data_IF_299588188946
#
_entry.id   IF_299588188946
#
_cell.length_a   1.000
_cell.length_b   1.000
_cell.length_c   1.000
_cell.angle_alpha   90.00
_cell.angle_beta   90.00
_cell.angle_gamma   90.00
#
_symmetry.space_group_name_H-M   'P 1'
#
loop_
_entity.id
_entity.type
_entity.pdbx_description
1 polymer ?
#
# COMPACT_ATOMS: atom_id res chain seq x y z
N UNK A 1 3.23 45.43 -29.32
CA UNK A 1 4.24 45.43 -30.27
C UNK A 1 4.71 43.87 -30.04
N UNK A 2 4.65 43.39 -31.08
CA UNK A 2 5.77 42.77 -32.37
C UNK A 2 7.12 42.67 -32.02
N UNK A 3 8.25 41.87 -32.67
CA UNK A 3 7.64 40.66 -33.20
C UNK A 3 9.40 40.17 -33.50
N UNK A 4 9.22 38.76 -33.90
CA UNK A 4 10.09 38.30 -34.75
C UNK A 4 11.65 38.75 -35.06
N UNK A 5 12.72 37.71 -34.86
CA UNK A 5 13.67 37.54 -35.83
C UNK A 5 15.05 38.05 -35.58
N UNK A 6 15.90 37.62 -35.78
CA UNK A 6 16.94 37.32 -37.11
C UNK A 6 18.42 36.67 -36.63
N UNK A 7 18.37 35.59 -37.30
CA UNK A 7 19.41 34.91 -38.09
C UNK A 7 20.87 35.10 -37.37
N UNK A 8 21.59 33.37 -37.91
CA UNK A 8 22.53 32.74 -38.30
C UNK A 8 23.95 33.89 -38.67
N UNK A 9 25.11 33.01 -38.74
CA UNK A 9 25.78 32.33 -38.69
C UNK A 9 26.60 31.49 -38.32
N UNK A 10 27.36 30.24 -38.37
CA UNK A 10 27.83 29.98 -39.64
C UNK A 10 28.41 28.24 -39.62
N UNK A 11 28.22 27.34 -40.50
CA UNK A 11 29.56 26.29 -41.06
C UNK A 11 30.76 26.26 -40.11
N UNK A 12 31.22 24.69 -40.27
CA UNK A 12 31.18 23.36 -40.84
C UNK A 12 32.80 22.65 -40.88
N UNK A 13 32.46 21.67 -41.18
CA UNK A 13 32.13 20.26 -41.05
C UNK A 13 32.84 18.70 -41.18
N UNK A 14 32.26 17.39 -40.87
CA UNK A 14 33.10 16.31 -41.06
C UNK A 14 32.10 14.94 -40.66
N UNK A 15 32.48 13.86 -41.50
CA UNK A 15 31.62 12.92 -41.21
C UNK A 15 32.68 11.68 -41.10
N UNK A 16 32.08 10.47 -40.36
CA UNK A 16 32.52 8.89 -40.76
C UNK A 16 31.45 8.07 -40.57
N UNK A 17 31.22 7.36 -41.61
CA UNK A 17 29.69 6.47 -41.87
C UNK A 17 30.76 4.94 -41.42
N UNK A 18 29.68 3.67 -40.80
CA UNK A 18 29.95 2.46 -40.59
C UNK A 18 28.96 1.73 -41.22
N UNK A 19 28.58 1.30 -42.10
CA UNK A 19 28.20 0.39 -43.11
C UNK A 19 27.35 -1.12 -42.51
N UNK A 20 26.47 -1.22 -41.98
CA UNK A 20 25.66 -2.70 -41.43
C UNK A 20 25.44 -3.78 -42.87
N UNK A 21 26.21 -4.60 -43.33
CA UNK A 21 25.64 -5.08 -44.28
C UNK A 21 24.37 -6.27 -44.03
N UNK A 22 23.69 -6.62 -45.14
CA UNK A 22 22.68 -7.57 -45.13
C UNK A 22 23.05 -9.10 -44.95
N UNK A 23 22.15 -9.64 -44.10
CA UNK A 23 21.86 -11.49 -43.91
C UNK A 23 22.37 -12.00 -45.59
N UNK A 24 23.10 -13.11 -45.07
CA UNK A 24 23.49 -13.77 -46.15
C UNK A 24 22.32 -14.44 -46.90
N UNK A 25 22.40 -14.55 -48.40
CA UNK A 25 21.00 -15.65 -49.09
C UNK A 25 21.05 -16.73 -48.94
N UNK A 26 21.34 -17.24 -48.07
CA UNK A 26 22.12 -19.09 -47.75
C UNK A 26 20.49 -19.34 -46.53
N UNK A 27 20.83 -18.24 -45.71
CA UNK A 27 20.24 -17.97 -44.37
C UNK A 27 18.72 -17.27 -44.63
N UNK A 28 18.78 -16.69 -45.92
CA UNK A 28 17.09 -16.34 -46.24
C UNK A 28 16.28 -17.68 -47.05
N UNK A 29 17.20 -18.23 -47.95
CA UNK A 29 17.00 -19.98 -48.30
C UNK A 29 16.01 -20.72 -47.48
N UNK A 30 17.60 -20.87 -46.46
CA UNK A 30 16.78 -21.59 -45.16
C UNK A 30 15.11 -21.53 -44.44
N UNK A 31 14.88 -20.02 -44.58
CA UNK A 31 14.16 -19.81 -43.74
C UNK A 31 12.56 -20.03 -44.64
N UNK A 32 12.92 -19.86 -45.78
CA UNK A 32 11.96 -19.49 -47.22
C UNK A 32 11.58 -21.78 -47.62
N UNK A 33 12.53 -22.27 -47.13
CA UNK A 33 12.27 -23.51 -47.32
C UNK A 33 11.17 -24.23 -45.43
N UNK A 34 11.39 -23.86 -44.20
CA UNK A 34 10.69 -23.87 -43.65
C UNK A 34 9.13 -23.10 -43.64
N UNK A 35 9.21 -22.21 -44.02
CA UNK A 35 8.06 -21.82 -44.06
C UNK A 35 7.19 -22.74 -45.07
N UNK A 36 7.48 -23.59 -46.44
CA UNK A 36 6.88 -24.23 -46.70
C UNK A 36 6.88 -25.40 -46.45
N UNK A 37 7.23 -25.89 -45.68
CA UNK A 37 6.90 -27.20 -45.43
C UNK A 37 6.18 -27.58 -44.02
N UNK A 38 5.98 -25.90 -43.45
CA UNK A 38 4.67 -26.10 -42.65
C UNK A 38 3.28 -25.93 -43.29
N UNK A 39 3.32 -25.46 -44.45
CA UNK A 39 2.26 -25.53 -45.03
C UNK A 39 1.23 -26.36 -45.56
N UNK A 40 2.07 -27.58 -45.96
CA UNK A 40 1.46 -28.82 -46.52
C UNK A 40 0.96 -30.03 -45.64
N UNK A 41 0.78 -29.36 -44.28
CA UNK A 41 0.61 -30.85 -43.55
C UNK A 41 -0.59 -30.59 -42.61
N UNK A 42 -1.17 -29.89 -43.41
CA UNK A 42 -2.68 -30.29 -42.60
C UNK A 42 -4.11 -30.43 -43.57
N UNK A 43 -4.67 -32.10 -43.69
CA UNK A 43 -5.97 -32.08 -44.31
C UNK A 43 -7.03 -31.25 -44.23
N UNK A 44 -7.66 -31.50 -45.39
CA UNK A 44 -8.82 -30.41 -45.80
C UNK A 44 -10.46 -30.71 -45.00
N UNK A 45 -10.95 -30.15 -44.51
CA UNK A 45 -12.45 -30.19 -44.26
C UNK A 45 -13.69 -31.17 -45.19
N UNK A 46 -13.63 -31.77 -45.73
CA UNK A 46 -14.50 -32.68 -46.59
C UNK A 46 -14.86 -34.44 -46.35
N UNK A 47 -15.04 -34.75 -45.41
CA UNK A 47 -15.96 -36.54 -45.79
C UNK A 47 -16.40 -36.84 -44.35
N UNK A 48 -17.67 -37.28 -44.52
CA UNK A 48 -18.90 -38.34 -43.42
C UNK A 48 -18.88 -37.39 -42.60
N UNK A 49 -20.65 -38.00 -42.12
CA UNK A 49 -21.30 -37.29 -41.45
C UNK A 49 -21.85 -37.71 -40.23
N UNK A 50 -21.81 -37.24 -38.86
CA UNK A 50 -22.03 -38.05 -38.09
C UNK A 50 -22.55 -37.02 -36.61
N UNK A 51 -24.06 -37.11 -36.41
CA UNK A 51 -24.75 -36.34 -35.59
C UNK A 51 -24.59 -36.28 -34.14
N UNK A 52 -24.49 -35.30 -33.14
CA UNK A 52 -25.02 -35.11 -32.36
C UNK A 52 -25.06 -33.73 -32.18
N UNK A 53 -26.51 -33.46 -31.73
CA UNK A 53 -26.19 -31.44 -31.36
C UNK A 53 -27.25 -31.58 -29.78
N UNK A 54 -26.16 -30.66 -29.02
CA UNK A 54 -26.70 -30.32 -27.71
C UNK A 54 -26.36 -28.93 -27.69
N UNK A 55 -27.09 -27.97 -26.98
CA UNK A 55 -27.07 -26.60 -26.92
C UNK A 55 -26.60 -26.35 -26.11
N UNK A 56 -26.00 -25.14 -26.46
CA UNK A 56 -25.10 -24.31 -25.73
C UNK A 56 -25.99 -23.14 -25.42
N UNK A 57 -26.07 -22.37 -24.68
CA UNK A 57 -26.80 -21.26 -24.65
C UNK A 57 -25.29 -19.91 -24.09
N UNK A 58 -25.11 -18.74 -24.52
CA UNK A 58 -23.83 -17.95 -24.85
C UNK A 58 -23.07 -17.73 -23.36
N UNK A 59 -22.14 -17.45 -23.51
CA UNK A 59 -20.97 -16.36 -23.21
C UNK A 59 -21.92 -15.08 -22.40
N UNK A 60 -21.56 -14.89 -21.45
CA UNK A 60 -22.22 -13.45 -20.41
C UNK A 60 -20.42 -12.65 -20.84
N UNK A 61 -20.95 -11.27 -21.76
CA UNK A 61 -19.65 -10.41 -21.58
C UNK A 61 -19.45 -9.99 -20.42
N UNK A 62 -17.91 -10.05 -19.70
CA UNK A 62 -17.69 -9.68 -18.68
C UNK A 62 -16.44 -9.33 -19.02
N UNK A 63 -16.03 -8.43 -19.85
CA UNK A 63 -14.95 -7.90 -20.77
C UNK A 63 -14.34 -6.87 -19.91
N UNK A 64 -13.00 -6.85 -19.03
CA UNK A 64 -12.21 -6.13 -17.93
C UNK A 64 -11.94 -6.15 -17.00
N UNK A 65 -12.41 -7.31 -16.02
CA UNK A 65 -11.88 -7.43 -14.77
C UNK A 65 -10.90 -8.68 -14.40
N UNK A 66 -11.01 -9.72 -15.77
CA UNK A 66 -10.33 -10.88 -15.35
C UNK A 66 -8.58 -11.05 -15.07
N UNK A 67 -8.29 -10.31 -15.43
CA UNK A 67 -6.49 -10.33 -14.65
C UNK A 67 -6.00 -9.55 -14.14
N UNK A 68 -7.13 -8.91 -12.91
CA UNK A 68 -7.07 -8.01 -11.75
C UNK A 68 -6.27 -8.83 -10.53
N UNK A 69 -4.78 -8.55 -10.74
CA UNK A 69 -4.17 -9.53 -9.73
C UNK A 69 -3.40 -8.46 -8.72
N UNK A 70 -3.66 -8.55 -7.24
CA UNK A 70 -3.33 -7.95 -6.29
C UNK A 70 -2.50 -8.93 -5.15
N UNK A 71 -1.57 -7.81 -4.25
CA UNK A 71 -1.45 -8.85 -2.86
C UNK A 71 -2.46 -8.25 -1.87
N UNK A 72 -2.51 -6.62 -2.05
CA UNK A 72 -3.50 -6.36 -1.07
C UNK A 72 -4.98 -6.34 -1.45
N UNK A 73 -5.88 -6.69 -0.82
CA UNK A 73 -7.32 -6.24 -1.26
C UNK A 73 -7.88 -6.08 0.28
N UNK A 74 -9.27 -5.04 -0.40
CA UNK A 74 -10.08 -4.45 0.49
C UNK A 74 -11.09 -5.46 0.24
N UNK A 75 -12.33 -5.71 1.11
CA UNK A 75 -13.71 -5.98 0.91
C UNK A 75 -14.41 -5.00 1.88
N UNK A 76 -15.53 -4.54 1.53
CA UNK A 76 -16.87 -4.18 2.81
C UNK A 76 -17.80 -5.12 2.96
N UNK A 77 -17.55 -5.41 4.25
CA UNK A 77 -18.29 -6.63 5.55
C UNK A 77 -19.47 -6.58 5.85
N UNK A 78 -20.57 -6.74 5.27
CA UNK A 78 -21.85 -5.94 6.46
C UNK A 78 -22.77 -7.05 7.42
N UNK A 79 -23.08 -6.20 8.54
CA UNK A 79 -22.91 -7.00 9.90
C UNK A 79 -24.54 -7.83 10.15
N UNK A 80 -25.08 -7.60 9.01
CA UNK A 80 -26.14 -8.48 8.74
C UNK A 80 -26.53 -9.84 7.92
N UNK A 81 -25.04 -9.70 6.79
CA UNK A 81 -24.85 -10.70 5.77
C UNK A 81 -23.20 -11.45 6.64
N UNK A 82 -22.97 -11.05 7.45
CA UNK A 82 -21.37 -11.87 7.63
C UNK A 82 -21.93 -13.04 8.85
N UNK A 83 -21.26 -14.01 8.89
CA UNK A 83 -21.34 -15.44 9.43
C UNK A 83 -20.79 -14.92 11.23
N UNK A 84 -20.99 -15.17 12.14
CA UNK A 84 -20.36 -14.50 13.73
C UNK A 84 -19.24 -14.58 13.92
N UNK A 85 -18.75 -16.12 13.19
CA UNK A 85 -17.13 -16.11 13.44
C UNK A 85 -16.36 -15.64 12.14
N UNK A 86 -16.81 -14.52 11.30
CA UNK A 86 -16.00 -14.35 10.25
C UNK A 86 -14.64 -13.58 10.41
N UNK A 87 -14.19 -13.34 11.64
CA UNK A 87 -13.11 -13.34 11.86
C UNK A 87 -11.87 -14.51 12.54
N UNK A 88 -12.48 -15.58 12.50
CA UNK A 88 -11.74 -17.09 12.95
C UNK A 88 -11.75 -17.31 11.29
N UNK A 89 -12.78 -17.46 10.24
CA UNK A 89 -12.44 -17.79 8.84
C UNK A 89 -11.49 -17.49 8.38
N UNK A 90 -11.20 -15.63 8.79
CA UNK A 90 -10.10 -15.04 8.47
C UNK A 90 -8.56 -15.61 8.74
N UNK A 91 -8.74 -15.97 10.18
CA UNK A 91 -7.79 -16.30 10.99
C UNK A 91 -7.06 -17.56 10.14
N UNK A 92 -8.08 -18.56 10.32
CA UNK A 92 -7.97 -19.60 9.43
C UNK A 92 -6.90 -19.90 8.04
N UNK A 93 -7.38 -18.42 7.64
CA UNK A 93 -6.56 -18.34 5.82
C UNK A 93 -4.84 -18.51 6.58
N UNK A 94 -4.48 -18.33 7.51
CA UNK A 94 -3.28 -17.89 8.54
C UNK A 94 -2.28 -16.55 6.95
N UNK A 95 -2.99 -15.65 6.58
CA UNK A 95 -3.12 -14.38 6.03
C UNK A 95 -2.91 -13.24 7.37
N UNK A 96 -2.20 -12.42 7.19
CA UNK A 96 -2.49 -10.73 8.03
C UNK A 96 -3.53 -10.47 7.21
N UNK A 97 -4.36 -9.87 8.23
CA UNK A 97 -5.69 -8.56 7.90
C UNK A 97 -5.91 -8.26 8.88
N UNK A 98 -6.57 -7.31 8.70
CA UNK A 98 -6.82 -5.64 9.33
C UNK A 98 -8.19 -5.56 9.32
N UNK A 99 -8.87 -5.38 10.49
CA UNK A 99 -10.61 -4.59 10.45
C UNK A 99 -10.55 -3.63 10.53
N UNK A 100 -11.29 -2.44 10.09
CA UNK A 100 -12.11 -1.53 10.93
C UNK A 100 -12.59 -0.86 11.60
N UNK A 101 -12.74 -0.46 12.28
CA UNK A 101 -14.10 -0.46 13.47
C UNK A 101 -15.52 -0.57 13.11
N UNK A 102 -16.69 -0.53 14.06
CA UNK A 102 -18.14 -0.77 13.11
C UNK A 102 -18.23 0.29 12.34
N UNK A 103 -18.61 0.96 10.79
CA UNK A 103 -18.98 1.83 10.43
C UNK A 103 -20.38 2.10 10.59
N UNK A 104 -20.94 2.56 11.87
CA UNK A 104 -22.04 2.96 11.79
C UNK A 104 -22.47 4.70 11.74
N UNK A 105 -21.87 5.26 11.46
CA UNK A 105 -22.49 6.71 11.23
C UNK A 105 -22.32 7.02 10.03
N UNK A 106 -21.48 6.14 9.29
CA UNK A 106 -21.70 6.84 7.51
C UNK A 106 -22.52 7.22 6.92
N UNK A 107 -23.09 8.09 6.09
CA UNK A 107 -24.02 8.69 4.97
C UNK A 107 -23.87 8.74 3.79
N UNK A 108 -24.82 8.48 3.13
CA UNK A 108 -24.49 8.83 1.73
C UNK A 108 -24.77 10.18 1.38
N UNK A 109 -24.30 10.58 -0.01
CA UNK A 109 -24.47 11.70 -0.69
C UNK A 109 -25.93 11.93 -0.25
N UNK A 110 -27.23 11.90 0.41
CA UNK A 110 -28.74 11.88 0.32
C UNK A 110 -28.62 12.19 1.62
N UNK A 111 -27.55 12.09 2.55
CA UNK A 111 -27.78 12.66 4.01
C UNK A 111 -28.16 11.46 4.45
N UNK A 112 -29.07 10.33 3.64
CA UNK A 112 -29.22 8.89 4.95
C UNK A 112 -28.13 7.60 4.94
N UNK A 113 -28.28 7.37 6.35
CA UNK A 113 -27.45 6.08 6.48
C UNK A 113 -27.20 5.40 5.88
N UNK A 114 -25.98 4.92 5.63
CA UNK A 114 -25.16 3.60 5.18
C UNK A 114 -25.89 2.46 6.57
N UNK A 115 -25.74 0.83 5.87
CA UNK A 115 -25.67 -0.24 6.16
C UNK A 115 -24.35 0.08 7.36
N UNK A 116 -24.70 -0.66 8.42
CA UNK A 116 -23.67 -0.81 9.49
C UNK A 116 -22.61 -1.82 8.68
N UNK A 117 -20.99 -1.52 8.84
CA UNK A 117 -20.14 -2.48 7.90
C UNK A 117 -19.00 -2.64 8.62
N UNK A 118 -18.25 -3.19 7.85
CA UNK A 118 -16.59 -3.19 8.39
C UNK A 118 -15.99 -3.16 6.91
N UNK A 119 -14.82 -2.48 7.16
CA UNK A 119 -13.73 -2.61 5.80
C UNK A 119 -12.61 -3.56 6.48
N UNK A 120 -12.49 -4.76 5.66
CA UNK A 120 -11.40 -5.37 5.92
C UNK A 120 -10.29 -5.46 5.05
N UNK A 121 -8.80 -5.09 4.98
CA UNK A 121 -7.82 -6.14 4.74
C UNK A 121 -7.21 -6.79 4.57
N UNK A 122 -7.02 -7.45 3.80
CA UNK A 122 -6.01 -9.21 3.67
C UNK A 122 -4.79 -8.87 2.47
N UNK A 123 -3.75 -9.10 3.23
CA UNK A 123 -2.38 -9.08 2.40
C UNK A 123 -2.02 -10.53 2.78
N UNK A 124 -1.37 -10.67 1.29
CA UNK A 124 -0.64 -11.76 0.60
C UNK A 124 0.61 -11.92 0.21
N UNK A 125 1.47 -13.02 0.46
CA UNK A 125 2.94 -12.85 0.40
C UNK A 125 3.13 -12.65 -1.51
N UNK A 126 2.05 -13.19 -1.75
CA UNK A 126 1.93 -13.68 -3.83
C UNK A 126 0.50 -12.80 -4.05
N UNK A 127 1.01 -12.17 -5.17
CA UNK A 127 -0.51 -11.90 -6.43
C UNK A 127 -1.57 -12.84 -6.45
N UNK A 128 -2.45 -12.41 -5.67
CA UNK A 128 -3.90 -13.42 -6.04
C UNK A 128 -4.88 -12.82 -7.09
N UNK A 129 -5.46 -13.12 -7.66
CA UNK A 129 -6.47 -12.93 -8.68
C UNK A 129 -7.75 -12.70 -8.41
N UNK A 130 -8.44 -12.22 -8.81
CA UNK A 130 -10.52 -11.28 -8.07
C UNK A 130 -10.85 -12.82 -7.72
N UNK A 131 -10.80 -13.68 -8.80
CA UNK A 131 -11.40 -15.24 -8.42
C UNK A 131 -10.95 -15.82 -7.41
N UNK A 132 -9.62 -15.78 -7.01
CA UNK A 132 -9.07 -16.22 -5.41
C UNK A 132 -9.20 -15.95 -4.40
N UNK A 133 -9.57 -14.71 -4.72
CA UNK A 133 -10.00 -13.46 -3.11
C UNK A 133 -11.22 -14.19 -3.29
N UNK A 134 -12.34 -14.16 -4.36
CA UNK A 134 -13.58 -14.61 -4.26
C UNK A 134 -14.05 -15.86 -3.82
N UNK A 135 -13.56 -16.89 -4.31
CA UNK A 135 -13.80 -18.31 -4.22
C UNK A 135 -12.91 -18.25 -2.59
N UNK A 136 -11.89 -17.98 -2.19
CA UNK A 136 -10.79 -18.26 -0.77
C UNK A 136 -10.96 -17.22 0.10
N UNK A 137 -11.95 -16.09 -0.15
CA UNK A 137 -11.90 -15.02 1.07
C UNK A 137 -13.43 -14.70 1.18
N UNK A 138 -13.69 -14.45 -0.23
CA UNK A 138 -15.42 -13.65 -0.07
C UNK A 138 -16.81 -14.40 0.45
N UNK A 139 -16.73 -15.53 -0.55
CA UNK A 139 -17.52 -16.71 -0.04
C UNK A 139 -17.86 -17.55 0.72
N UNK A 140 -16.92 -17.58 1.84
CA UNK A 140 -16.98 -17.81 3.04
C UNK A 140 -17.70 -16.81 4.42
N UNK A 141 -17.06 -15.57 3.61
CA UNK A 141 -17.75 -14.50 4.60
C UNK A 141 -18.95 -13.56 4.45
N UNK A 142 -20.05 -14.77 3.35
CA UNK A 142 -21.43 -14.01 2.86
C UNK A 142 -20.91 -13.45 1.44
N UNK A 143 -19.86 -13.15 1.19
CA UNK A 143 -19.90 -13.24 -0.63
C UNK A 143 -19.45 -11.82 -0.73
N UNK A 144 -19.00 -10.66 0.23
CA UNK A 144 -18.81 -9.51 0.16
C UNK A 144 -17.75 -9.52 -1.67
N UNK A 145 -18.26 -8.18 -1.97
CA UNK A 145 -17.19 -7.98 -3.11
C UNK A 145 -15.90 -7.69 -3.03
N UNK A 146 -14.60 -8.02 -3.50
CA UNK A 146 -13.15 -7.63 -3.19
C UNK A 146 -12.84 -6.68 -4.45
N UNK A 147 -12.14 -5.72 -3.58
CA UNK A 147 -11.65 -4.74 -4.36
C UNK A 147 -9.54 -4.62 -3.76
N UNK A 148 -8.97 -4.57 -5.25
CA UNK A 148 -7.61 -4.80 -4.76
C UNK A 148 -6.73 -3.07 -4.43
N UNK A 149 -6.25 -3.01 -3.50
CA UNK A 149 -5.66 -1.67 -2.59
C UNK A 149 -4.78 -1.35 -3.54
N UNK A 150 -4.88 -0.48 -3.97
CA UNK A 150 -3.88 0.48 -4.90
C UNK A 150 -2.53 0.94 -3.91
N UNK A 151 -3.14 1.84 -2.88
CA UNK A 151 -2.13 2.18 -1.91
C UNK A 151 -2.40 1.48 -0.74
N UNK A 152 -1.42 1.37 0.04
CA UNK A 152 -1.68 0.62 1.50
C UNK A 152 -1.39 1.17 2.59
N UNK A 153 -0.68 2.53 2.68
CA UNK A 153 -1.07 3.35 4.10
C UNK A 153 -2.33 4.24 3.65
N UNK A 154 -3.09 4.36 2.10
CA UNK A 154 -3.93 5.50 2.75
C UNK A 154 -5.17 4.67 3.25
N UNK A 155 -5.01 3.28 2.40
CA UNK A 155 -6.38 2.52 2.76
C UNK A 155 -6.58 2.13 4.39
N UNK A 156 -5.00 2.02 4.98
CA UNK A 156 -5.38 2.33 6.29
C UNK A 156 -5.42 3.53 6.97
N UNK A 157 -5.52 4.21 7.08
CA UNK A 157 -5.59 5.54 7.23
C UNK A 157 -7.49 5.50 7.12
N UNK A 158 -8.18 5.30 5.51
CA UNK A 158 -9.80 5.04 5.75
C UNK A 158 -10.26 4.75 6.44
N UNK A 159 -9.58 3.37 7.11
CA UNK A 159 -10.17 2.47 8.05
C UNK A 159 -11.11 3.42 9.17
N UNK A 160 -10.75 4.87 9.65
CA UNK A 160 -10.70 5.88 10.44
C UNK A 160 -11.52 6.81 9.77
N UNK A 161 -11.18 6.96 8.35
CA UNK A 161 -11.65 8.19 7.87
C UNK A 161 -10.44 9.62 7.71
N UNK A 162 -9.43 9.46 8.33
CA UNK A 162 -8.41 9.93 8.75
C UNK A 162 -7.87 11.34 7.70
N UNK A 163 -8.18 10.94 6.87
CA UNK A 163 -7.73 11.86 5.34
C UNK A 163 -9.22 12.91 4.70
N UNK A 164 -10.33 12.37 5.28
CA UNK A 164 -11.73 12.84 4.77
C UNK A 164 -12.30 13.76 5.69
N UNK A 165 -12.34 14.78 6.20
CA UNK A 165 -13.04 15.48 7.15
C UNK A 165 -14.50 15.58 7.31
N UNK A 166 -15.40 15.59 5.82
CA UNK A 166 -16.73 15.49 5.68
C UNK A 166 -17.09 14.07 5.96
N UNK A 167 -16.61 13.06 7.01
CA UNK A 167 -16.78 11.89 7.20
C UNK A 167 -16.81 11.55 8.30
N UNK A 168 -17.87 10.76 8.87
CA UNK A 168 -17.28 10.32 10.35
C UNK A 168 -16.34 9.50 10.77
N UNK A 169 -15.73 10.53 11.87
CA UNK A 169 -13.93 9.98 12.09
C UNK A 169 -14.51 8.48 12.84
N UNK A 170 -13.46 7.81 12.83
CA UNK A 170 -13.75 6.48 13.86
C UNK A 170 -12.49 6.60 14.67
N UNK A 171 -12.48 5.32 16.08
CA UNK A 171 -11.25 5.69 17.02
C UNK A 171 -10.42 4.69 16.26
N UNK A 172 -8.94 5.06 15.87
CA UNK A 172 -7.85 4.42 15.72
C UNK A 172 -7.41 3.38 16.47
N UNK A 173 -7.74 3.28 17.48
CA UNK A 173 -7.50 2.33 18.81
C UNK A 173 -8.43 1.19 18.38
N UNK A 174 -9.43 1.32 17.98
CA UNK A 174 -10.95 0.08 18.04
C UNK A 174 -10.37 -0.40 16.30
N UNK A 175 -9.29 0.27 15.74
CA UNK A 175 -8.50 -0.80 14.69
C UNK A 175 -7.85 -2.24 15.19
N UNK A 176 -8.50 -3.14 14.44
CA UNK A 176 -8.27 -4.49 15.18
C UNK A 176 -7.31 -5.13 13.94
N UNK A 177 -5.61 -5.59 14.34
CA UNK A 177 -4.70 -6.13 13.35
C UNK A 177 -4.37 -7.72 14.05
N UNK A 178 -4.83 -8.53 12.77
CA UNK A 178 -4.00 -9.50 12.63
C UNK A 178 -2.89 -10.38 11.65
N UNK A 179 -1.67 -10.79 12.73
CA UNK A 179 -0.50 -11.64 12.33
C UNK A 179 0.45 -9.55 12.32
N UNK A 180 1.28 -10.13 11.97
CA UNK A 180 2.74 -9.36 12.09
C UNK A 180 2.68 -8.18 10.68
N UNK A 181 1.36 -7.47 11.23
CA UNK A 181 1.38 -5.65 10.31
C UNK A 181 2.27 -4.92 11.27
N UNK A 182 3.14 -3.62 10.84
CA UNK A 182 2.61 -2.22 11.90
C UNK A 182 2.25 -1.38 10.74
N UNK A 183 0.75 -1.16 11.65
CA UNK A 183 0.12 -0.13 10.80
C UNK A 183 0.33 1.03 11.62
N UNK A 184 1.15 1.43 12.58
CA UNK A 184 0.92 2.52 13.63
C UNK A 184 1.71 3.64 12.69
N UNK A 185 2.61 3.39 12.17
CA UNK A 185 3.60 4.31 10.75
C UNK A 185 2.58 5.02 10.27
N UNK A 186 1.30 4.45 9.85
CA UNK A 186 0.40 5.40 9.00
C UNK A 186 -0.92 6.01 9.65
N UNK A 187 -1.60 5.44 10.88
CA UNK A 187 -2.08 5.91 11.87
C UNK A 187 -2.09 7.35 12.71
N UNK A 188 -0.91 6.98 13.34
CA UNK A 188 -0.66 7.93 14.21
C UNK A 188 0.78 9.26 13.01
N UNK A 189 0.61 10.25 13.08
CA UNK A 189 1.47 11.09 12.98
C UNK A 189 2.67 10.74 13.26
N UNK A 190 3.94 10.37 12.41
CA UNK A 190 4.84 9.84 13.74
C UNK A 190 5.74 11.10 13.87
N UNK A 191 5.38 11.99 13.47
CA UNK A 191 6.41 13.15 13.50
C UNK A 191 5.98 13.94 15.10
N UNK A 192 4.62 14.05 15.01
CA UNK A 192 4.12 14.60 16.03
C UNK A 192 4.05 13.82 17.20
N UNK A 193 3.86 12.40 17.38
CA UNK A 193 4.17 11.74 18.49
C UNK A 193 5.90 11.09 18.70
N UNK A 194 6.69 11.54 17.54
CA UNK A 194 7.99 11.67 18.32
C UNK A 194 8.32 12.89 19.13
N UNK A 195 7.31 14.34 18.55
CA UNK A 195 7.66 15.87 19.51
C UNK A 195 7.24 15.19 20.47
N UNK A 196 5.90 14.77 21.16
CA UNK A 196 5.43 14.58 22.40
C UNK A 196 6.36 13.91 23.32
N UNK A 197 6.83 12.74 22.76
CA UNK A 197 8.10 12.21 23.53
C UNK A 197 9.32 13.47 23.61
N UNK A 198 9.17 14.23 22.85
CA UNK A 198 10.66 15.04 22.83
C UNK A 198 10.26 16.11 24.25
N UNK A 199 9.22 16.39 24.13
CA UNK A 199 8.38 17.64 25.13
C UNK A 199 7.95 16.79 26.49
N UNK A 200 7.29 15.47 26.33
CA UNK A 200 8.04 14.63 27.42
C UNK A 200 9.16 14.81 28.13
N UNK A 201 10.30 14.62 27.59
CA UNK A 201 11.75 14.43 27.96
C UNK A 201 12.47 15.79 28.62
N UNK A 202 12.26 16.64 27.81
CA UNK A 202 12.13 18.26 27.96
C UNK A 202 11.65 19.13 29.01
N UNK A 203 10.12 18.40 29.40
CA UNK A 203 9.35 18.91 30.50
C UNK A 203 10.18 18.24 31.99
N UNK A 204 10.57 16.84 31.77
CA UNK A 204 11.19 16.13 32.96
C UNK A 204 12.57 16.77 33.08
N UNK A 205 13.38 17.01 32.37
CA UNK A 205 14.75 17.49 32.15
C UNK A 205 14.70 19.27 33.22
N UNK A 206 13.52 19.93 32.79
CA UNK A 206 13.05 21.10 33.37
C UNK A 206 12.67 21.13 34.98
N UNK A 207 11.70 19.86 34.99
CA UNK A 207 11.44 19.48 36.34
C UNK A 207 12.09 19.22 37.53
N UNK A 208 13.21 18.91 37.20
CA UNK A 208 13.97 18.07 37.66
C UNK A 208 15.50 18.25 37.45
N UNK A 209 15.46 19.73 37.43
CA UNK A 209 17.10 20.72 37.27
C UNK A 209 17.89 19.94 36.51
N UNK A 210 17.76 19.07 35.75
CA UNK A 210 18.81 17.90 34.83
C UNK A 210 19.91 19.15 33.92
N UNK A 211 21.20 18.83 34.82
CA UNK A 211 22.31 19.85 33.95
C UNK A 211 22.90 18.73 33.11
N UNK A 212 23.05 17.38 33.41
CA UNK A 212 23.48 16.68 32.85
C UNK A 212 23.25 15.75 31.82
N UNK A 213 23.94 15.27 30.72
CA UNK A 213 23.53 14.25 29.60
C UNK A 213 23.28 12.76 29.83
N UNK A 214 24.32 12.51 30.99
CA UNK A 214 24.51 11.29 31.20
C UNK A 214 23.03 10.77 32.06
N UNK A 215 22.59 11.74 33.23
CA UNK A 215 21.73 11.60 33.85
C UNK A 215 20.47 11.43 33.30
N UNK A 216 20.17 11.91 32.13
CA UNK A 216 18.44 11.82 31.48
C UNK A 216 18.84 10.23 30.55
N UNK A 217 20.09 10.17 30.07
CA UNK A 217 20.52 9.14 29.70
C UNK A 217 20.27 7.72 30.27
N UNK A 218 20.81 8.00 31.58
CA UNK A 218 20.64 6.66 32.60
C UNK A 218 19.22 6.63 33.18
N UNK A 219 18.53 7.76 33.37
CA UNK A 219 17.16 7.53 33.63
C UNK A 219 15.98 7.30 32.37
N UNK A 220 16.67 7.15 31.17
CA UNK A 220 15.88 6.86 30.07
C UNK A 220 15.98 5.40 29.82
N UNK A 221 17.15 4.80 30.28
CA UNK A 221 17.70 3.84 30.45
C UNK A 221 17.23 2.60 31.49
N UNK A 222 16.70 3.06 32.29
CA UNK A 222 16.46 2.30 33.43
C UNK A 222 15.01 2.44 34.13
N UNK A 223 14.98 3.78 34.07
CA UNK A 223 13.02 3.85 34.39
C UNK A 223 12.06 4.48 33.58
N UNK A 224 12.50 4.80 32.31
CA UNK A 224 11.59 5.01 31.13
C UNK A 224 12.52 4.64 29.66
N UNK A 225 12.58 2.92 29.90
CA UNK A 225 12.96 2.66 28.24
C UNK A 225 12.55 3.16 27.14
N UNK A 226 10.94 3.18 26.83
CA UNK A 226 10.49 4.00 25.87
C UNK A 226 11.06 5.47 25.17
N UNK A 227 11.95 5.87 26.52
CA UNK A 227 12.75 7.25 26.06
C UNK A 227 14.27 7.00 25.38
N UNK A 228 14.58 5.86 25.83
CA UNK A 228 16.21 5.66 25.17
C UNK A 228 16.56 5.57 24.00
N UNK A 229 16.08 5.13 22.70
CA UNK A 229 15.91 5.13 22.00
C UNK A 229 16.13 6.89 21.06
N UNK A 230 14.78 7.45 21.95
CA UNK A 230 15.01 8.87 21.97
C UNK A 230 16.04 9.92 22.26
N UNK A 231 16.24 9.76 23.88
CA UNK A 231 17.51 10.23 24.30
C UNK A 231 18.75 10.04 23.51
N UNK A 232 19.24 8.85 23.11
CA UNK A 232 20.33 8.80 22.77
C UNK A 232 20.36 8.82 21.05
N UNK A 233 19.39 8.67 20.34
CA UNK A 233 19.71 8.07 18.87
C UNK A 233 18.60 9.27 17.62
N UNK A 234 17.61 9.76 18.57
CA UNK A 234 16.72 10.43 17.54
C UNK A 234 16.61 12.32 18.02
N UNK A 235 16.57 12.43 19.42
CA UNK A 235 16.80 13.68 19.63
C UNK A 235 17.74 14.11 20.67
N UNK A 236 19.24 13.36 20.20
CA UNK A 236 20.75 13.64 20.61
C UNK A 236 21.18 14.77 21.06
N UNK A 237 21.26 15.64 20.07
CA UNK A 237 21.46 17.10 20.06
C UNK A 237 21.03 17.62 20.50
N UNK A 238 19.03 17.62 20.24
CA UNK A 238 18.38 18.71 20.83
C UNK A 238 18.27 18.37 22.71
N UNK A 239 18.29 17.01 23.16
CA UNK A 239 18.55 17.11 24.39
C UNK A 239 19.38 17.72 25.27
N UNK A 240 20.89 16.86 24.15
CA UNK A 240 22.40 17.33 25.17
C UNK A 240 22.25 18.78 25.24
N UNK A 241 21.71 19.56 24.28
CA UNK A 241 21.62 21.07 24.04
C UNK A 241 20.90 21.84 24.54
N UNK A 242 19.76 21.06 25.08
CA UNK A 242 18.71 21.63 26.28
C UNK A 242 19.54 21.73 27.66
N UNK A 243 19.92 20.31 27.76
CA UNK A 243 20.41 20.14 29.50
C UNK A 243 21.71 20.76 29.57
N UNK A 244 22.58 21.01 28.51
CA UNK A 244 23.89 22.12 28.81
C UNK A 244 23.22 23.85 28.77
N UNK A 245 22.54 23.93 28.32
CA UNK A 245 21.56 25.08 28.19
C UNK A 245 20.93 25.53 30.04
N UNK A 246 20.42 24.62 30.64
CA UNK A 246 19.83 24.25 31.74
C UNK A 246 21.14 24.65 32.76
N UNK A 247 22.33 23.93 32.77
CA UNK A 247 23.82 24.05 33.51
C UNK A 247 24.15 25.88 33.21
N UNK A 248 24.38 26.15 31.98
CA UNK A 248 24.53 27.74 32.06
C UNK A 248 23.78 28.47 32.73
N UNK A 249 22.21 28.43 33.02
CA UNK A 249 21.45 28.99 34.01
C UNK A 249 21.51 29.27 35.08
N UNK A 250 21.56 27.58 35.45
CA UNK A 250 22.15 27.77 36.95
C UNK A 250 23.27 28.51 37.49
N UNK A 251 23.87 28.15 36.38
CA UNK A 251 25.80 28.28 36.78
C UNK A 251 25.66 30.30 37.09
N UNK A 252 24.96 31.16 36.01
CA UNK A 252 25.10 32.54 36.56
C UNK A 252 23.27 33.09 37.11
N UNK A 253 22.65 31.97 37.11
CA UNK A 253 21.53 32.94 38.83
C UNK A 253 21.80 32.33 40.17
N UNK A 254 22.93 32.14 40.06
CA UNK A 254 23.82 32.16 41.75
C UNK A 254 24.89 33.40 42.11
N UNK A 255 24.54 34.09 40.77
CA UNK A 255 25.79 35.50 41.26
C UNK A 255 25.43 36.93 40.84
#
# INVERSE_FOLDING_TARGET
MKEKNKKMETMEAAATTTTSSPLPKSEVNKIEKLKKSIKDSNPKKSDVIGQINVHTPNKSNVTGQTDQRSTTWTLLLYQDSAPENWKDKLKELHVPFIASPLHDKDLKQDGTKKKPHYHIIVRFRSKKSFKQIKEGVCDPLGGPHPQPVFDFPTMVRYLAHLDDPEKAQYNIEDIEVYGNIDVKQYLYNHQEYQMEILKDILNFCEKYDITEYSTICNYARDERPRWFPYVTKIFRSTVDAYVRSQRYASENDGN
#
